data_IF_109720506761
#
_entry.id   IF_109720506761
#
_cell.length_a   1.000
_cell.length_b   1.000
_cell.length_c   1.000
_cell.angle_alpha   90.00
_cell.angle_beta   90.00
_cell.angle_gamma   90.00
#
_symmetry.space_group_name_H-M   'P 1'
#
loop_
_entity.id
_entity.type
_entity.pdbx_description
1 polymer ?
#
# COMPACT_ATOMS: atom_id res chain seq x y z
N UNK A 1 5.90 -32.10 -26.56
CA UNK A 1 6.82 -31.21 -25.49
C UNK A 1 8.01 -30.37 -26.56
N UNK A 2 7.46 -29.41 -26.87
CA UNK A 2 8.59 -28.16 -27.43
C UNK A 2 9.67 -28.13 -26.50
N UNK A 3 10.96 -28.87 -26.57
CA UNK A 3 12.03 -29.00 -26.52
C UNK A 3 13.33 -27.22 -26.63
N UNK A 4 14.12 -27.65 -26.02
CA UNK A 4 14.83 -26.51 -26.50
C UNK A 4 15.03 -26.13 -27.36
N UNK A 5 15.26 -26.93 -28.59
CA UNK A 5 15.63 -26.68 -29.58
C UNK A 5 14.58 -26.47 -30.71
N UNK A 6 13.34 -26.75 -30.60
CA UNK A 6 12.01 -25.88 -30.95
C UNK A 6 12.17 -24.37 -30.43
N UNK A 7 12.68 -24.00 -29.17
CA UNK A 7 12.31 -22.41 -28.68
C UNK A 7 13.62 -21.97 -29.82
N UNK A 8 14.98 -22.64 -29.71
CA UNK A 8 16.00 -22.00 -30.42
C UNK A 8 15.82 -21.72 -32.07
N UNK A 9 14.94 -22.41 -32.48
CA UNK A 9 14.63 -22.08 -34.16
C UNK A 9 13.19 -21.09 -33.90
N UNK A 10 12.44 -20.83 -32.75
CA UNK A 10 11.75 -19.99 -32.72
C UNK A 10 12.72 -18.31 -32.92
N UNK A 11 13.65 -18.32 -31.98
CA UNK A 11 14.16 -17.44 -31.33
C UNK A 11 15.01 -17.00 -32.48
N UNK A 12 15.84 -17.86 -33.36
CA UNK A 12 16.67 -17.39 -34.38
C UNK A 12 15.66 -16.48 -35.60
N UNK A 13 14.11 -17.21 -35.92
CA UNK A 13 13.24 -16.23 -36.95
C UNK A 13 12.72 -15.22 -36.29
N UNK A 14 12.75 -14.68 -34.60
CA UNK A 14 12.25 -13.60 -34.08
C UNK A 14 13.55 -12.53 -34.60
N UNK A 15 15.21 -13.01 -34.10
CA UNK A 15 15.97 -12.79 -34.70
C UNK A 15 16.16 -12.48 -35.90
N UNK A 16 15.90 -12.70 -37.02
CA UNK A 16 16.01 -12.31 -38.16
C UNK A 16 14.43 -11.24 -38.82
N UNK A 17 13.65 -11.45 -38.36
CA UNK A 17 12.59 -10.45 -38.41
C UNK A 17 12.74 -9.09 -37.88
N UNK A 18 13.17 -9.37 -36.80
CA UNK A 18 13.21 -7.67 -35.57
C UNK A 18 15.03 -7.22 -35.73
N UNK A 19 15.84 -8.27 -35.78
CA UNK A 19 17.12 -8.27 -35.69
C UNK A 19 17.70 -8.51 -33.93
N UNK A 20 19.21 -8.89 -34.19
CA UNK A 20 19.48 -9.21 -32.38
C UNK A 20 19.97 -7.82 -31.30
N UNK A 21 20.06 -6.65 -32.05
CA UNK A 21 19.97 -5.59 -31.23
C UNK A 21 18.54 -4.98 -30.62
N UNK A 22 17.49 -5.68 -31.78
CA UNK A 22 16.12 -5.14 -30.81
C UNK A 22 15.25 -5.77 -29.42
N UNK A 23 15.98 -6.73 -29.28
CA UNK A 23 15.07 -7.95 -28.73
C UNK A 23 15.94 -7.24 -27.11
N UNK A 24 17.11 -7.26 -26.73
CA UNK A 24 17.81 -6.21 -26.09
C UNK A 24 17.46 -4.91 -25.76
N UNK A 25 17.34 -4.42 -26.72
CA UNK A 25 16.78 -3.12 -26.53
C UNK A 25 15.62 -2.85 -25.45
N UNK A 26 14.34 -3.42 -26.81
CA UNK A 26 12.85 -3.88 -25.98
C UNK A 26 12.89 -4.28 -24.43
N UNK A 27 13.88 -5.31 -24.22
CA UNK A 27 14.12 -6.13 -22.76
C UNK A 27 14.42 -4.69 -21.76
N UNK A 28 15.39 -4.17 -22.42
CA UNK A 28 15.64 -2.91 -21.14
C UNK A 28 14.43 -1.75 -21.41
N UNK A 29 14.31 -1.76 -22.38
CA UNK A 29 12.69 -0.44 -22.21
C UNK A 29 11.75 -0.75 -21.49
N UNK A 30 11.41 -2.44 -21.76
CA UNK A 30 10.33 -3.07 -20.92
C UNK A 30 10.94 -2.82 -19.14
N UNK A 31 12.30 -3.48 -19.05
CA UNK A 31 12.32 -3.63 -17.87
C UNK A 31 12.40 -2.29 -16.93
N UNK A 32 12.66 -1.15 -17.69
CA UNK A 32 12.58 0.48 -16.99
C UNK A 32 11.14 0.49 -16.74
N UNK A 33 9.97 0.51 -17.67
CA UNK A 33 9.02 0.64 -17.67
C UNK A 33 8.11 -0.32 -16.39
N UNK A 34 8.88 -1.31 -16.18
CA UNK A 34 8.06 -2.24 -15.30
C UNK A 34 8.78 -1.68 -13.76
N UNK A 35 9.94 -1.31 -14.05
CA UNK A 35 10.80 -0.64 -12.34
C UNK A 35 9.92 0.67 -12.07
N UNK A 36 10.07 1.49 -13.25
CA UNK A 36 9.25 2.76 -12.45
C UNK A 36 7.77 2.39 -12.06
N UNK A 37 7.35 1.83 -12.69
CA UNK A 37 5.69 1.18 -12.49
C UNK A 37 5.44 0.72 -11.25
N UNK A 38 6.44 -0.36 -10.86
CA UNK A 38 6.40 -0.72 -9.56
C UNK A 38 6.71 0.39 -8.36
N UNK A 39 7.89 1.14 -8.63
CA UNK A 39 7.88 2.40 -8.13
C UNK A 39 6.60 3.18 -7.96
N UNK A 40 5.91 3.64 -8.28
CA UNK A 40 4.83 4.51 -8.73
C UNK A 40 3.88 3.44 -7.48
N UNK A 41 3.73 1.93 -8.33
CA UNK A 41 2.42 1.58 -7.57
C UNK A 41 2.86 1.41 -5.48
N UNK A 42 4.00 0.92 -5.51
CA UNK A 42 4.45 1.14 -3.94
C UNK A 42 4.33 2.54 -3.63
N UNK A 43 4.46 4.01 -4.31
CA UNK A 43 4.56 4.96 -3.11
C UNK A 43 2.95 5.54 -3.19
N UNK A 44 1.87 4.82 -4.21
CA UNK A 44 0.25 5.13 -3.99
C UNK A 44 -0.16 4.05 -3.00
N UNK A 45 0.48 2.80 -2.59
CA UNK A 45 0.03 2.04 -1.55
C UNK A 45 0.68 2.54 -0.50
N UNK A 46 1.35 3.46 -0.36
CA UNK A 46 2.24 3.90 1.08
C UNK A 46 1.02 5.12 1.18
N UNK A 47 0.79 5.89 0.32
CA UNK A 47 -0.28 6.77 0.94
C UNK A 47 -1.43 6.69 0.71
N UNK A 48 -1.69 5.75 -0.05
CA UNK A 48 -3.37 4.98 0.64
C UNK A 48 -3.18 4.32 2.29
N UNK A 49 -2.13 3.78 2.22
CA UNK A 49 -2.10 3.15 3.90
C UNK A 49 -2.02 4.19 4.66
N UNK A 50 -1.23 5.33 4.47
CA UNK A 50 -1.38 6.69 5.17
C UNK A 50 -2.99 7.30 4.92
N UNK A 51 -3.34 7.70 4.51
CA UNK A 51 -4.63 8.25 4.46
C UNK A 51 -5.60 7.04 5.23
N UNK A 52 -5.64 5.92 4.89
CA UNK A 52 -6.45 5.25 6.07
C UNK A 52 -6.04 4.83 8.04
N UNK A 53 -4.58 5.17 7.31
CA UNK A 53 -4.20 5.04 9.37
C UNK A 53 -4.99 6.34 9.84
N UNK A 54 -5.14 7.56 8.79
CA UNK A 54 -5.30 8.91 9.24
C UNK A 54 -6.84 8.51 10.24
N UNK A 55 -7.66 8.54 8.48
CA UNK A 55 -8.83 8.09 9.40
C UNK A 55 -9.22 7.47 9.88
N UNK A 56 -8.64 5.93 10.14
CA UNK A 56 -9.05 5.62 11.47
C UNK A 56 -8.35 5.57 12.72
N UNK A 57 -7.70 6.63 12.64
CA UNK A 57 -6.70 7.35 13.64
C UNK A 57 -8.45 8.40 14.57
N UNK A 58 -8.78 9.07 13.29
CA UNK A 58 -9.88 10.18 13.80
C UNK A 58 -11.46 9.53 13.87
N UNK A 59 -11.83 8.08 12.99
CA UNK A 59 -12.36 7.86 13.71
C UNK A 59 -13.09 7.21 15.13
N UNK A 60 -11.44 6.54 15.76
CA UNK A 60 -11.01 6.15 16.80
C UNK A 60 -11.66 7.27 18.04
N UNK A 61 -10.95 8.31 17.55
CA UNK A 61 -10.95 9.36 18.28
C UNK A 61 -12.42 10.17 18.74
N UNK A 62 -13.15 10.22 17.73
CA UNK A 62 -14.62 10.36 17.60
C UNK A 62 -15.13 9.60 18.64
N UNK A 63 -15.41 8.12 18.30
CA UNK A 63 -15.98 7.26 19.21
C UNK A 63 -15.43 7.57 20.39
N UNK A 64 -14.56 7.43 20.95
CA UNK A 64 -13.77 8.17 22.30
C UNK A 64 -14.32 9.54 23.19
N UNK A 65 -14.19 10.19 22.30
CA UNK A 65 -15.22 11.65 22.39
C UNK A 65 -16.68 11.24 23.16
N UNK A 66 -17.79 10.30 21.68
CA UNK A 66 -18.82 10.53 22.26
C UNK A 66 -19.22 9.48 23.24
N UNK A 67 -18.34 8.46 23.89
CA UNK A 67 -18.11 7.63 24.70
C UNK A 67 -18.36 8.56 25.97
N UNK A 68 -17.25 9.32 25.99
CA UNK A 68 -17.02 9.91 27.55
C UNK A 68 -18.28 10.94 27.50
N UNK A 69 -18.62 11.88 26.69
CA UNK A 69 -19.68 12.54 26.50
C UNK A 69 -20.83 11.92 27.07
N UNK A 70 -21.43 10.84 26.55
CA UNK A 70 -22.18 9.65 27.29
C UNK A 70 -21.90 9.65 28.84
N UNK A 71 -20.88 9.48 29.15
CA UNK A 71 -19.94 8.97 30.54
C UNK A 71 -20.27 10.40 31.33
N UNK A 72 -20.55 11.61 30.89
CA UNK A 72 -20.22 12.76 31.62
C UNK A 72 -18.87 12.95 31.82
N UNK A 73 -18.13 12.65 31.29
CA UNK A 73 -16.63 12.52 31.16
C UNK A 73 -16.08 14.09 30.83
N UNK A 74 -15.85 15.05 31.19
CA UNK A 74 -15.02 16.07 30.39
C UNK A 74 -13.92 15.78 29.32
N UNK A 75 -14.03 16.02 28.42
CA UNK A 75 -13.10 16.06 26.89
C UNK A 75 -12.21 16.88 26.83
N UNK A 76 -12.79 17.85 27.03
CA UNK A 76 -11.41 19.02 26.41
C UNK A 76 -10.43 19.22 27.97
N UNK A 77 -9.15 19.15 26.90
CA UNK A 77 -8.17 19.49 27.14
C UNK A 77 -7.20 17.92 27.21
N UNK A 78 -8.00 16.97 27.35
CA UNK A 78 -7.29 15.32 27.69
C UNK A 78 -7.18 14.59 26.39
N UNK A 79 -6.15 14.35 26.22
CA UNK A 79 -5.48 13.17 25.30
C UNK A 79 -6.25 11.58 25.69
N UNK A 80 -5.61 10.90 23.92
CA UNK A 80 -6.43 9.88 24.21
C UNK A 80 -6.30 8.76 25.18
N UNK A 81 -5.30 8.95 25.77
CA UNK A 81 -4.69 7.89 26.96
C UNK A 81 -5.43 8.33 28.38
N UNK A 82 -5.80 9.47 28.47
CA UNK A 82 -6.55 9.59 29.75
C UNK A 82 -7.68 9.99 29.62
N UNK A 83 -8.18 10.23 28.46
CA UNK A 83 -10.19 9.74 28.77
C UNK A 83 -10.25 8.38 28.53
N UNK A 84 -9.40 7.52 27.88
CA UNK A 84 -9.21 5.91 28.25
C UNK A 84 -9.41 5.69 29.53
N UNK A 85 -8.41 6.08 30.38
CA UNK A 85 -8.10 5.97 31.42
C UNK A 85 -8.87 6.12 32.55
N UNK A 86 -9.96 7.58 32.33
CA UNK A 86 -10.72 8.10 33.14
C UNK A 86 -12.49 7.18 32.54
N UNK A 87 -12.70 7.09 31.43
CA UNK A 87 -13.66 5.80 31.18
C UNK A 87 -13.35 4.48 32.05
N UNK A 88 -12.51 4.03 31.74
CA UNK A 88 -11.82 2.49 32.32
C UNK A 88 -12.24 2.42 33.94
N UNK A 89 -12.04 4.17 34.58
CA UNK A 89 -11.75 3.87 36.18
C UNK A 89 -13.17 4.62 36.36
N UNK A 90 -14.17 4.84 35.68
CA UNK A 90 -16.04 5.17 35.81
C UNK A 90 -16.91 4.05 35.64
N UNK A 91 -15.94 2.72 34.77
CA UNK A 91 -16.80 1.66 34.36
C UNK A 91 -17.00 0.80 35.44
N UNK A 92 -15.32 0.46 35.80
CA UNK A 92 -14.79 -0.37 36.93
C UNK A 92 -15.12 -0.35 38.38
N UNK A 93 -16.30 0.92 38.65
CA UNK A 93 -16.62 1.40 39.69
C UNK A 93 -18.05 0.90 40.08
#
# INVERSE_FOLDING_TARGET
MIGSSELIVILILALFLFGPQKLPEMARALGKAVAEYKKAAKDIESEINKAKKEIETELDMKELKEIAENLNIPTTGKTRTEILKEIAKKTKK
#
